data_IF_764527804899
#
_entry.id   IF_764527804899
#
_cell.length_a   1.000
_cell.length_b   1.000
_cell.length_c   1.000
_cell.angle_alpha   90.00
_cell.angle_beta   90.00
_cell.angle_gamma   90.00
#
_symmetry.space_group_name_H-M   'P 1'
#
loop_
_entity.id
_entity.type
_entity.pdbx_description
1 polymer ?
#
# COMPACT_ATOMS: atom_id res chain seq x y z
N UNK A 1 7.01 11.29 8.47
CA UNK A 1 5.74 10.87 7.12
C UNK A 1 6.77 9.05 7.84
N UNK A 2 6.19 8.15 7.48
CA UNK A 2 7.05 6.62 6.87
C UNK A 2 6.30 6.56 5.81
N UNK A 3 6.51 5.63 5.23
CA UNK A 3 6.11 4.66 4.14
C UNK A 3 6.68 2.80 4.39
N UNK A 4 5.37 2.26 4.56
CA UNK A 4 5.56 0.64 4.84
C UNK A 4 5.07 0.02 3.10
N UNK A 5 6.25 -0.13 2.60
CA UNK A 5 5.59 -1.30 1.21
C UNK A 5 5.68 -3.13 1.17
N UNK A 6 5.06 -3.36 1.37
CA UNK A 6 4.65 -4.84 1.67
C UNK A 6 3.83 -5.51 0.43
N UNK A 7 3.60 -6.92 0.32
CA UNK A 7 3.00 -7.59 -0.31
C UNK A 7 1.80 -8.31 0.85
N UNK A 8 0.38 -9.09 0.40
CA UNK A 8 -0.43 -9.66 1.10
C UNK A 8 -0.78 -10.68 0.01
N UNK A 9 -0.22 -12.00 0.66
CA UNK A 9 -1.26 -13.35 -0.59
C UNK A 9 -2.43 -13.55 -0.18
N UNK A 10 -3.77 -13.55 -0.63
CA UNK A 10 -4.88 -13.15 -0.19
C UNK A 10 -4.81 -15.00 0.36
N UNK A 11 -5.23 -14.80 1.97
CA UNK A 11 -5.01 -15.61 2.46
C UNK A 11 -6.51 -17.04 1.75
N UNK A 12 -6.37 -17.75 2.04
CA UNK A 12 -7.37 -18.77 1.51
C UNK A 12 -7.94 -18.93 3.25
N UNK A 13 -9.00 -18.37 3.61
CA UNK A 13 -9.21 -18.61 4.72
C UNK A 13 -9.23 -19.77 5.66
N UNK A 14 -9.19 -19.64 6.76
CA UNK A 14 -9.24 -20.62 8.09
C UNK A 14 -8.31 -20.70 8.92
N UNK A 15 -7.01 -19.84 10.11
CA UNK A 15 -7.44 -20.71 11.18
C UNK A 15 -5.72 -20.54 11.50
N UNK A 16 -4.46 -19.69 11.55
CA UNK A 16 -3.44 -19.40 12.26
C UNK A 16 -2.96 -17.96 12.54
N UNK A 17 -3.13 -17.66 13.51
CA UNK A 17 -2.43 -16.70 14.29
C UNK A 17 -0.72 -16.71 13.76
N UNK A 18 -0.60 -15.64 12.90
CA UNK A 18 0.87 -15.33 13.06
C UNK A 18 1.49 -14.35 13.25
N UNK A 19 1.83 -13.92 14.67
CA UNK A 19 2.79 -13.68 15.00
C UNK A 19 4.27 -13.31 15.21
N UNK A 20 4.58 -13.05 13.96
CA UNK A 20 5.77 -12.37 13.19
C UNK A 20 6.32 -11.21 12.58
N UNK A 21 7.37 -10.27 12.78
CA UNK A 21 8.43 -9.48 12.35
C UNK A 21 8.89 -10.60 11.26
N UNK A 22 8.56 -10.86 10.03
CA UNK A 22 9.67 -11.92 9.31
C UNK A 22 9.09 -11.04 7.83
N UNK A 23 10.21 -10.29 7.09
CA UNK A 23 10.28 -10.30 5.47
C UNK A 23 10.02 -11.63 4.90
N UNK A 24 8.32 -11.94 4.14
CA UNK A 24 8.51 -12.91 3.84
C UNK A 24 8.06 -12.58 2.20
N UNK A 25 9.61 -13.55 1.63
CA UNK A 25 8.99 -13.25 -0.10
C UNK A 25 7.95 -14.23 -0.85
N UNK A 26 6.98 -13.46 -0.45
CA UNK A 26 6.02 -14.61 -1.28
C UNK A 26 6.05 -15.16 -2.44
N UNK A 27 6.34 -16.27 -2.85
CA UNK A 27 6.12 -16.80 -4.11
C UNK A 27 5.27 -16.63 -4.58
N UNK A 28 4.94 -16.26 -5.46
CA UNK A 28 3.82 -15.91 -6.66
C UNK A 28 2.80 -16.64 -6.13
N UNK A 29 2.20 -16.30 -5.02
CA UNK A 29 0.50 -16.79 -5.51
C UNK A 29 -0.54 -15.90 -5.87
N UNK A 30 -1.17 -16.45 -6.98
CA UNK A 30 -2.35 -15.91 -7.49
C UNK A 30 -3.30 -15.18 -6.76
N UNK A 31 -3.69 -13.96 -6.98
CA UNK A 31 -4.11 -13.44 -5.79
C UNK A 31 -4.14 -12.42 -4.96
N UNK A 32 -2.58 -11.72 -5.24
CA UNK A 32 -2.02 -11.03 -4.04
C UNK A 32 -2.53 -9.61 -4.24
N UNK A 33 -2.43 -9.03 -3.16
CA UNK A 33 -2.61 -7.84 -3.27
C UNK A 33 -0.83 -6.89 -2.97
N UNK A 34 -0.61 -5.99 -3.31
CA UNK A 34 0.53 -5.21 -3.44
C UNK A 34 -0.03 -4.17 -2.46
N UNK A 35 0.66 -3.74 -1.10
CA UNK A 35 0.64 -2.89 -0.64
C UNK A 35 1.42 -1.66 0.01
N UNK A 36 1.00 -0.47 -0.10
CA UNK A 36 1.86 0.80 0.20
C UNK A 36 1.00 1.72 1.59
N UNK A 37 1.40 1.41 2.65
CA UNK A 37 1.05 2.62 3.85
C UNK A 37 1.45 3.69 4.16
N UNK A 38 1.37 4.49 4.21
CA UNK A 38 1.64 6.06 3.88
C UNK A 38 0.81 6.67 5.71
N UNK A 39 2.06 6.58 6.25
CA UNK A 39 1.95 6.81 7.92
C UNK A 39 2.45 8.25 8.29
N UNK A 40 1.79 8.92 9.53
CA UNK A 40 1.92 9.81 10.54
C UNK A 40 1.91 9.60 11.82
N UNK A 41 2.58 10.32 12.25
CA UNK A 41 2.45 10.90 13.95
C UNK A 41 1.88 11.96 14.36
N UNK A 42 1.58 13.13 13.54
CA UNK A 42 1.34 14.07 13.79
C UNK A 42 0.11 14.01 13.21
N UNK A 43 -1.42 14.70 14.42
CA UNK A 43 -2.68 14.78 14.03
C UNK A 43 -3.15 15.63 12.78
N UNK A 44 -2.82 16.41 12.62
CA UNK A 44 -2.81 17.22 11.44
C UNK A 44 -2.58 16.52 9.98
N UNK A 45 -1.39 16.09 10.31
CA UNK A 45 -0.70 15.59 9.21
C UNK A 45 -1.35 14.56 8.66
N UNK A 46 -1.98 13.38 10.05
CA UNK A 46 -3.10 12.16 9.68
C UNK A 46 -3.78 13.00 8.72
N UNK A 47 -4.74 13.70 9.18
CA UNK A 47 -6.32 14.36 8.41
C UNK A 47 -5.67 14.65 7.20
N UNK A 48 -4.55 15.63 6.82
CA UNK A 48 -4.12 15.70 5.09
C UNK A 48 -4.02 14.40 4.94
N UNK A 49 -3.09 13.37 5.40
CA UNK A 49 -3.41 12.02 4.54
C UNK A 49 -4.32 11.06 4.36
N UNK A 50 -5.46 11.20 5.02
CA UNK A 50 -6.80 10.66 4.79
C UNK A 50 -7.58 11.46 3.59
N UNK A 51 -7.64 12.42 3.76
CA UNK A 51 -8.18 13.48 2.84
C UNK A 51 -7.34 13.41 0.93
N UNK A 52 -6.27 13.28 1.23
CA UNK A 52 -5.04 12.70 0.06
C UNK A 52 -5.87 11.37 -0.61
N UNK A 53 -5.48 10.62 0.47
CA UNK A 53 -6.40 9.05 0.35
C UNK A 53 -7.68 8.89 -0.45
N UNK A 54 -8.61 9.89 0.53
CA UNK A 54 -9.55 9.72 -0.53
C UNK A 54 -9.43 10.12 -1.53
N UNK A 55 -8.90 11.47 -2.15
CA UNK A 55 -8.99 12.19 -3.22
C UNK A 55 -8.41 11.02 -4.29
N UNK A 56 -7.45 10.59 -3.94
CA UNK A 56 -6.78 9.08 -5.07
C UNK A 56 -7.93 8.25 -5.17
N UNK A 57 -8.90 8.07 -4.46
CA UNK A 57 -9.69 7.00 -4.50
C UNK A 57 -10.63 7.39 -6.04
N UNK A 58 -11.11 8.50 -5.85
CA UNK A 58 -11.96 8.67 -6.99
C UNK A 58 -10.87 9.00 -8.20
N UNK A 59 -9.79 8.61 -8.47
CA UNK A 59 -8.53 9.30 -9.46
C UNK A 59 -8.36 7.72 -9.92
N UNK A 60 -8.10 6.80 -9.10
CA UNK A 60 -7.42 5.88 -9.39
C UNK A 60 -9.11 4.83 -10.31
N UNK A 61 -8.24 3.15 -10.97
CA UNK A 61 -8.92 2.51 -11.26
C UNK A 61 -9.56 1.81 -10.14
N UNK A 62 -10.79 1.66 -9.40
CA UNK A 62 -11.20 0.60 -8.66
C UNK A 62 -11.69 -0.65 -8.74
N UNK A 63 -11.41 -1.74 -10.02
CA UNK A 63 -10.91 -2.68 -10.24
C UNK A 63 -9.57 -2.87 -9.68
N UNK A 64 -8.39 -2.15 -9.88
CA UNK A 64 -7.07 -2.18 -9.91
C UNK A 64 -6.37 -1.63 -8.07
N UNK A 65 -7.10 -0.61 -7.98
CA UNK A 65 -6.22 0.01 -6.91
C UNK A 65 -7.69 -0.18 -5.57
N UNK A 66 -7.38 -0.01 -4.11
CA UNK A 66 -8.00 -0.12 -3.27
C UNK A 66 -7.31 0.82 -2.44
N UNK A 67 -7.88 1.75 -1.73
CA UNK A 67 -7.83 2.71 -0.57
C UNK A 67 -8.44 2.56 0.82
N UNK A 68 -7.44 1.90 1.82
CA UNK A 68 -8.00 1.83 3.10
C UNK A 68 -7.69 3.25 3.76
N UNK A 69 -8.65 3.57 4.45
CA UNK A 69 -7.84 4.61 5.66
C UNK A 69 -7.37 3.61 7.29
N UNK A 70 -6.60 4.39 7.76
CA UNK A 70 -6.44 3.87 9.26
C UNK A 70 -6.37 4.82 9.77
N UNK A 71 -5.65 4.54 11.58
CA UNK A 71 -5.31 5.46 12.35
C UNK A 71 -4.16 6.36 11.80
N UNK A 72 -3.43 6.06 11.44
CA UNK A 72 -1.96 6.30 11.36
C UNK A 72 -1.90 7.41 9.90
N UNK A 73 -3.18 7.23 8.85
CA UNK A 73 -3.12 7.52 7.39
C UNK A 73 -3.77 6.61 6.40
N UNK A 74 -2.91 6.10 5.47
CA UNK A 74 -3.87 5.71 4.35
C UNK A 74 -3.00 4.48 4.00
N UNK A 75 -3.64 3.43 3.70
CA UNK A 75 -2.67 2.01 2.97
C UNK A 75 -3.24 2.14 1.47
N UNK A 76 -2.36 2.42 0.41
CA UNK A 76 -2.96 1.47 -1.42
C UNK A 76 -2.59 0.34 -1.30
N UNK A 77 -3.83 -0.71 -1.98
CA UNK A 77 -3.30 -1.86 -2.33
C UNK A 77 -3.98 -1.73 -3.43
N UNK A 78 -2.61 -2.31 -4.40
CA UNK A 78 -3.22 -2.46 -5.69
C UNK A 78 -2.93 -4.14 -6.10
N UNK A 79 -4.01 -4.59 -6.98
CA UNK A 79 -4.19 -6.35 -6.97
C UNK A 79 -2.90 -6.82 -8.21
N UNK A 80 -2.28 -7.57 -7.49
CA UNK A 80 -1.47 -8.40 -8.63
C UNK A 80 -1.28 -9.04 -9.81
N UNK A 81 -0.83 -8.34 -10.91
CA UNK A 81 -1.53 -8.49 -12.30
C UNK A 81 -0.57 -9.85 -12.26
N UNK A 82 -1.52 -11.50 -13.04
CA UNK A 82 -0.92 -12.69 -13.41
C UNK A 82 -0.28 -12.79 -14.24
N UNK A 83 -0.01 -12.18 -14.85
CA UNK A 83 0.26 -11.66 -16.60
C UNK A 83 1.14 -11.46 -16.92
N UNK A 84 2.34 -10.59 -15.54
CA UNK A 84 3.22 -10.35 -15.47
C UNK A 84 4.35 -10.66 -14.70
N UNK A 85 5.78 -10.54 -15.01
CA UNK A 85 6.40 -10.76 -14.14
C UNK A 85 6.80 -10.39 -12.83
N UNK A 86 6.67 -11.25 -11.98
CA UNK A 86 6.49 -10.93 -10.60
C UNK A 86 7.42 -10.10 -10.16
N UNK A 87 9.21 -10.44 -10.48
CA UNK A 87 9.77 -9.22 -10.28
C UNK A 87 9.73 -7.55 -10.61
N UNK A 88 9.20 -7.93 -11.83
CA UNK A 88 9.34 -6.79 -12.23
C UNK A 88 8.14 -6.14 -11.85
N UNK A 89 7.21 -6.50 -11.48
CA UNK A 89 5.40 -6.07 -11.27
C UNK A 89 6.16 -5.61 -9.54
N UNK A 90 6.70 -6.24 -8.64
CA UNK A 90 6.92 -5.47 -7.46
C UNK A 90 8.23 -4.31 -7.95
N UNK A 91 9.09 -4.43 -8.59
CA UNK A 91 9.71 -3.07 -8.64
C UNK A 91 8.94 -2.00 -9.26
N UNK A 92 8.19 -2.15 -10.61
CA UNK A 92 7.32 -1.32 -10.73
C UNK A 92 6.41 -0.44 -9.55
N UNK A 93 6.13 -1.46 -8.20
CA UNK A 93 5.43 -1.22 -7.19
C UNK A 93 6.10 -0.12 -6.45
N UNK A 94 7.41 -0.78 -6.05
CA UNK A 94 8.01 0.03 -5.21
C UNK A 94 8.56 1.31 -5.96
N UNK A 95 8.83 1.73 -7.31
CA UNK A 95 9.22 2.98 -7.57
C UNK A 95 7.75 3.92 -7.47
N UNK A 96 6.61 3.06 -8.11
CA UNK A 96 5.15 4.32 -8.01
C UNK A 96 5.02 4.21 -6.50
N UNK A 97 4.90 3.42 -5.53
CA UNK A 97 4.67 3.99 -4.03
C UNK A 97 5.72 4.74 -3.45
N UNK A 98 6.81 4.85 -3.73
CA UNK A 98 8.54 5.70 -3.44
C UNK A 98 7.80 7.19 -3.81
N UNK A 99 7.77 7.22 -5.63
CA UNK A 99 7.26 8.80 -6.33
C UNK A 99 6.40 9.22 -5.31
N UNK A 100 4.60 8.71 -5.32
CA UNK A 100 3.93 8.89 -4.47
C UNK A 100 4.34 9.40 -3.09
N UNK A 101 5.05 9.01 -2.26
CA UNK A 101 5.61 9.31 -0.82
C UNK A 101 6.47 10.32 -0.87
N UNK A 102 7.48 10.93 -1.95
CA UNK A 102 7.75 11.78 -1.84
C UNK A 102 7.03 12.90 -2.14
N UNK A 103 6.01 12.92 -3.35
CA UNK A 103 5.22 13.85 -3.73
C UNK A 103 4.27 14.48 -2.11
N UNK A 104 3.55 13.40 -1.73
CA UNK A 104 3.08 13.58 -0.39
C UNK A 104 3.60 14.23 0.50
N UNK A 105 5.20 13.91 0.78
CA UNK A 105 5.92 14.00 1.81
C UNK A 105 6.72 15.66 1.30
N UNK A 106 6.22 16.02 0.51
CA UNK A 106 6.60 17.77 0.08
C UNK A 106 5.45 18.60 0.13
N UNK A 107 4.56 17.88 0.25
CA UNK A 107 2.93 18.48 0.64
C UNK A 107 2.37 18.77 2.12
N UNK A 108 3.46 17.78 2.73
CA UNK A 108 2.77 17.80 4.31
C UNK A 108 3.75 17.99 5.15
N UNK A 109 5.09 18.13 4.53
CA UNK A 109 6.35 19.01 5.34
C UNK A 109 6.01 20.63 5.39
N UNK A 110 5.57 21.23 4.38
CA UNK A 110 5.09 22.23 4.37
C UNK A 110 4.21 22.76 5.15
#
# INVERSE_FOLDING_TARGET
>A
MDLLISMKAETILKGLELSANIMMMPTAQSQGYFIAEFREGDAEKIKLLKRYGEMLEDKLDKNIFQIELTSHGFKLKKKVDEDIEYMEAWERWVVFSRTLYNELSDVVSD
#
